data_IF_329951264714
#
_entry.id   IF_329951264714
#
_cell.length_a   1.000
_cell.length_b   1.000
_cell.length_c   1.000
_cell.angle_alpha   90.00
_cell.angle_beta   90.00
_cell.angle_gamma   90.00
#
_symmetry.space_group_name_H-M   'P 1'
#
loop_
_entity.id
_entity.type
_entity.pdbx_description
1 polymer ?
#
# COMPACT_ATOMS: atom_id res chain seq x y z
N UNK A 1 -4.91 71.45 -6.76
CA UNK A 1 -3.42 71.30 -7.04
C UNK A 1 -3.10 69.70 -7.40
N UNK A 2 -3.47 69.67 -8.89
CA UNK A 2 -2.93 68.36 -9.40
C UNK A 2 -1.58 67.88 -9.55
N UNK A 3 -1.48 66.75 -8.15
CA UNK A 3 -0.13 66.06 -8.51
C UNK A 3 0.29 65.17 -9.69
N UNK A 4 1.22 65.98 -10.17
CA UNK A 4 1.53 65.49 -11.88
C UNK A 4 2.73 63.95 -11.52
N UNK A 5 1.21 62.67 -11.57
CA UNK A 5 1.87 61.39 -11.77
C UNK A 5 3.19 61.25 -12.20
N UNK A 6 4.29 61.10 -11.79
CA UNK A 6 5.50 60.46 -12.53
C UNK A 6 5.56 59.12 -13.35
N UNK A 7 4.46 59.54 -14.15
CA UNK A 7 4.21 58.02 -14.71
C UNK A 7 5.34 57.08 -15.29
N UNK A 8 6.23 57.63 -16.24
CA UNK A 8 7.34 57.21 -16.46
C UNK A 8 8.12 56.05 -14.94
N UNK A 9 8.25 57.24 -13.86
CA UNK A 9 8.65 55.93 -13.07
C UNK A 9 7.87 54.65 -12.58
N UNK A 10 6.86 54.67 -12.60
CA UNK A 10 5.66 54.10 -12.49
C UNK A 10 5.88 52.82 -13.35
N UNK A 11 5.82 53.11 -14.22
CA UNK A 11 6.17 52.48 -15.73
C UNK A 11 7.43 51.58 -14.98
N UNK A 12 8.60 52.38 -14.98
CA UNK A 12 9.73 51.59 -14.57
C UNK A 12 9.91 50.46 -13.20
N UNK A 13 9.34 50.85 -12.59
CA UNK A 13 8.63 50.25 -10.96
C UNK A 13 7.83 48.83 -11.20
N UNK A 14 6.68 48.94 -12.12
CA UNK A 14 5.97 47.68 -12.74
C UNK A 14 6.90 46.87 -13.48
N UNK A 15 7.53 47.19 -14.24
CA UNK A 15 8.27 46.51 -15.14
C UNK A 15 9.77 45.87 -14.49
N UNK A 16 10.34 46.52 -13.83
CA UNK A 16 10.98 45.84 -12.80
C UNK A 16 10.68 44.62 -11.49
N UNK A 17 9.49 45.02 -11.04
CA UNK A 17 9.01 44.23 -9.90
C UNK A 17 8.47 42.84 -11.12
N UNK A 18 7.71 43.15 -12.17
CA UNK A 18 7.31 42.31 -13.30
C UNK A 18 8.72 40.93 -13.66
N UNK A 19 9.84 41.93 -14.09
CA UNK A 19 11.29 41.11 -14.15
C UNK A 19 11.45 40.29 -12.81
N UNK A 20 11.52 40.79 -11.68
CA UNK A 20 12.06 40.03 -10.43
C UNK A 20 10.98 38.72 -10.13
N UNK A 21 9.65 39.24 -10.60
CA UNK A 21 8.61 37.90 -10.41
C UNK A 21 8.80 36.97 -10.98
N UNK A 22 9.38 37.60 -12.61
CA UNK A 22 9.68 36.11 -13.73
C UNK A 22 10.77 35.13 -13.16
N UNK A 23 12.24 36.17 -12.82
CA UNK A 23 12.94 35.81 -12.10
C UNK A 23 13.12 34.82 -11.03
N UNK A 24 12.12 35.02 -10.20
CA UNK A 24 12.10 34.54 -8.34
C UNK A 24 11.32 33.11 -9.06
N UNK A 25 9.92 33.11 -10.29
CA UNK A 25 9.92 31.72 -10.95
C UNK A 25 10.38 30.80 -11.53
N UNK A 26 11.23 31.81 -12.14
CA UNK A 26 11.88 30.90 -13.05
C UNK A 26 13.25 30.31 -12.10
N UNK A 27 13.64 30.63 -10.85
CA UNK A 27 14.61 30.56 -9.79
C UNK A 27 14.26 29.53 -8.92
N UNK A 28 12.75 29.73 -8.63
CA UNK A 28 11.94 28.64 -7.68
C UNK A 28 11.38 27.25 -9.08
N UNK A 29 11.29 27.49 -9.95
CA UNK A 29 11.10 26.16 -10.79
C UNK A 29 11.89 25.54 -11.38
N UNK A 30 13.42 26.07 -11.31
CA UNK A 30 14.86 25.88 -11.62
C UNK A 30 15.42 24.77 -10.43
N UNK A 31 15.02 25.31 -8.90
CA UNK A 31 15.29 25.12 -7.68
C UNK A 31 14.68 23.41 -7.19
N UNK A 32 12.77 23.78 -7.73
CA UNK A 32 12.08 22.23 -7.67
C UNK A 32 12.75 21.19 -8.99
N UNK A 33 12.69 21.99 -10.01
CA UNK A 33 13.55 20.81 -11.27
C UNK A 33 14.90 19.87 -10.28
N UNK A 34 15.69 20.74 -9.59
CA UNK A 34 17.14 20.24 -9.45
C UNK A 34 16.86 19.35 -7.59
N UNK A 35 16.14 20.04 -7.55
CA UNK A 35 15.81 19.47 -5.55
C UNK A 35 14.53 18.30 -6.50
N UNK A 36 14.09 17.99 -7.53
CA UNK A 36 13.59 16.70 -7.73
C UNK A 36 14.71 15.70 -8.35
N UNK A 37 15.63 16.58 -9.19
CA UNK A 37 16.77 15.99 -10.00
C UNK A 37 17.78 15.51 -8.92
N UNK A 38 17.62 16.14 -7.62
CA UNK A 38 18.79 15.57 -6.77
C UNK A 38 17.93 14.21 -5.78
N UNK A 39 16.78 14.68 -5.81
CA UNK A 39 16.28 13.12 -5.03
C UNK A 39 16.25 12.16 -6.10
N UNK A 40 15.79 12.55 -7.32
CA UNK A 40 16.05 11.01 -8.41
C UNK A 40 17.48 10.70 -8.91
N UNK A 41 18.09 11.63 -8.50
CA UNK A 41 19.27 10.93 -8.40
C UNK A 41 20.11 10.48 -7.12
N UNK A 42 19.41 10.92 -5.75
CA UNK A 42 19.62 9.32 -4.74
C UNK A 42 18.57 8.20 -5.00
N UNK A 43 17.99 8.44 -5.56
CA UNK A 43 17.02 7.68 -6.07
C UNK A 43 17.44 6.70 -7.78
N UNK A 44 18.75 6.91 -8.57
CA UNK A 44 19.17 6.85 -10.13
C UNK A 44 19.68 5.65 -9.51
N UNK A 45 20.00 5.17 -8.98
CA UNK A 45 20.54 3.14 -8.65
C UNK A 45 19.27 2.58 -9.22
N UNK A 46 17.95 3.16 -8.88
CA UNK A 46 16.68 2.26 -9.10
C UNK A 46 16.51 2.70 -10.36
N UNK A 47 16.93 3.62 -11.19
CA UNK A 47 16.62 3.96 -12.31
C UNK A 47 17.44 2.82 -13.76
N UNK A 48 18.26 2.61 -13.47
CA UNK A 48 18.98 1.62 -14.85
C UNK A 48 17.99 0.61 -14.88
N UNK A 49 16.67 0.97 -15.22
CA UNK A 49 15.68 -0.46 -15.78
C UNK A 49 15.93 -0.83 -17.53
N UNK A 50 17.29 -1.37 -17.67
CA UNK A 50 17.13 -2.59 -18.73
C UNK A 50 15.75 -3.77 -18.21
N UNK A 51 14.82 -3.16 -19.41
CA UNK A 51 13.38 -4.16 -18.62
C UNK A 51 13.66 -5.31 -18.44
N UNK A 52 13.84 -5.90 -16.96
CA UNK A 52 14.05 -7.00 -16.68
C UNK A 52 13.71 -8.29 -16.91
N UNK A 53 13.44 -8.61 -17.94
CA UNK A 53 12.32 -9.69 -18.57
C UNK A 53 12.23 -10.82 -17.73
N UNK A 54 10.89 -10.75 -17.54
CA UNK A 54 10.13 -12.57 -16.65
C UNK A 54 10.94 -13.30 -17.68
N UNK A 55 11.25 -14.32 -16.84
CA UNK A 55 11.84 -15.91 -17.76
C UNK A 55 11.25 -17.23 -16.49
N UNK A 56 11.35 -18.12 -17.39
CA UNK A 56 10.67 -19.31 -17.20
C UNK A 56 11.22 -19.42 -15.53
N UNK A 57 12.61 -18.59 -15.21
CA UNK A 57 13.17 -19.05 -13.92
C UNK A 57 12.69 -17.93 -12.81
N UNK A 58 11.28 -16.66 -13.33
CA UNK A 58 11.42 -15.89 -12.25
C UNK A 58 10.29 -16.61 -11.08
N UNK A 59 10.18 -15.67 -10.19
CA UNK A 59 9.91 -16.08 -9.04
C UNK A 59 9.59 -17.61 -8.72
N UNK A 60 10.60 -18.33 -8.33
CA UNK A 60 10.56 -19.28 -7.80
C UNK A 60 9.82 -19.50 -6.16
N UNK A 61 9.71 -20.87 -6.15
CA UNK A 61 9.49 -21.14 -4.57
C UNK A 61 9.98 -20.66 -3.33
N UNK A 62 11.63 -20.22 -4.16
CA UNK A 62 12.53 -19.77 -3.13
C UNK A 62 12.49 -18.58 -3.25
N UNK A 63 12.02 -17.78 -4.30
CA UNK A 63 11.80 -16.30 -4.19
C UNK A 63 10.58 -15.79 -3.46
N UNK A 64 9.48 -16.38 -3.78
CA UNK A 64 8.40 -16.00 -2.61
C UNK A 64 8.81 -16.26 -1.70
N UNK A 65 9.45 -17.07 -0.58
CA UNK A 65 9.31 -17.83 0.96
C UNK A 65 10.65 -16.58 0.89
N UNK A 66 11.98 -16.17 0.44
CA UNK A 66 12.92 -15.36 0.45
C UNK A 66 12.09 -14.09 1.01
N UNK A 67 11.23 -13.28 -0.19
CA UNK A 67 10.50 -12.01 -0.06
C UNK A 67 9.36 -11.88 0.98
N UNK A 68 8.87 -13.35 0.89
CA UNK A 68 7.90 -13.25 2.51
C UNK A 68 8.64 -12.77 4.05
N UNK A 69 9.88 -13.83 3.99
CA UNK A 69 10.53 -13.33 5.45
C UNK A 69 11.63 -11.94 5.40
N UNK A 70 12.12 -11.56 3.93
CA UNK A 70 12.99 -10.35 4.11
C UNK A 70 12.00 -9.23 3.80
N UNK A 71 11.37 -9.51 3.72
CA UNK A 71 10.36 -7.79 2.77
C UNK A 71 8.96 -8.20 3.63
N UNK A 72 8.03 -8.93 3.19
CA UNK A 72 6.79 -8.56 2.97
C UNK A 72 5.92 -8.65 4.80
N UNK A 73 7.00 -10.02 5.61
CA UNK A 73 7.08 -9.96 6.85
C UNK A 73 7.35 -8.65 7.66
N UNK A 74 8.09 -8.53 8.00
CA UNK A 74 8.91 -7.19 8.41
C UNK A 74 7.67 -6.22 7.94
N UNK A 75 7.23 -5.77 6.52
CA UNK A 75 6.42 -4.73 6.49
C UNK A 75 5.01 -4.99 7.11
N UNK A 76 4.61 -6.30 6.96
CA UNK A 76 3.56 -6.59 7.73
C UNK A 76 3.13 -6.31 9.46
N UNK A 77 4.17 -6.18 9.92
CA UNK A 77 4.92 -6.28 11.61
C UNK A 77 4.48 -4.91 11.85
N UNK A 78 5.32 -3.74 10.74
CA UNK A 78 5.16 -2.52 10.60
C UNK A 78 3.33 -2.26 10.46
N UNK A 79 3.04 -2.70 9.72
CA UNK A 79 1.41 -2.62 9.31
C UNK A 79 0.61 -2.64 10.20
N UNK A 80 0.76 -3.52 11.38
CA UNK A 80 -0.09 -4.25 12.45
C UNK A 80 -0.09 -3.35 13.81
N UNK A 81 1.24 -2.88 13.66
CA UNK A 81 2.07 -1.95 14.77
C UNK A 81 1.14 -0.48 14.65
N UNK A 82 1.08 -0.23 13.19
CA UNK A 82 0.69 1.15 12.54
C UNK A 82 -1.39 0.73 12.38
N UNK A 83 -1.81 -0.08 12.89
CA UNK A 83 -3.14 -0.05 12.72
C UNK A 83 -3.79 0.07 13.93
N UNK A 84 -2.85 -0.77 14.94
CA UNK A 84 -3.05 -0.72 16.92
C UNK A 84 -2.83 0.38 16.95
N UNK A 85 -1.97 1.20 16.58
CA UNK A 85 -1.66 1.99 17.44
C UNK A 85 -2.63 3.79 16.83
N UNK A 86 -3.26 3.68 15.55
CA UNK A 86 -4.02 4.89 15.45
C UNK A 86 -5.75 4.54 15.76
N UNK A 87 -5.32 3.17 16.15
CA UNK A 87 -7.03 2.55 17.67
C UNK A 87 -6.96 3.45 18.49
N UNK A 88 -5.13 3.34 19.21
CA UNK A 88 -5.06 3.71 20.58
C UNK A 88 -5.12 5.29 20.39
N UNK A 89 -4.76 5.92 18.99
CA UNK A 89 -4.70 7.40 19.31
C UNK A 89 -6.27 7.70 18.98
N UNK A 90 -6.93 7.32 18.44
CA UNK A 90 -8.62 7.73 18.32
C UNK A 90 -9.15 7.77 19.53
N UNK A 91 -8.99 7.21 20.69
CA UNK A 91 -9.30 7.13 21.84
C UNK A 91 -8.36 7.85 23.15
N UNK A 92 -7.16 8.35 22.62
CA UNK A 92 -6.33 9.22 23.78
C UNK A 92 -6.99 10.72 23.80
N UNK A 93 -6.82 11.33 24.85
CA UNK A 93 -7.27 12.33 25.23
C UNK A 93 -5.97 13.02 25.42
N UNK A 94 -5.05 12.30 26.16
CA UNK A 94 -3.44 12.72 26.35
C UNK A 94 -2.53 13.22 24.83
N UNK A 95 -2.48 14.38 25.03
CA UNK A 95 -1.20 15.37 24.12
C UNK A 95 0.25 14.16 24.31
N UNK A 96 0.59 14.24 25.32
CA UNK A 96 1.84 13.64 25.79
C UNK A 96 1.70 12.29 25.11
N UNK A 97 1.02 11.20 25.47
CA UNK A 97 0.96 10.22 24.93
C UNK A 97 0.92 9.99 23.53
N UNK A 98 -0.30 10.41 22.92
CA UNK A 98 0.04 10.61 21.35
C UNK A 98 1.13 10.90 20.72
N UNK A 99 1.75 12.10 21.24
CA UNK A 99 2.91 12.59 20.70
C UNK A 99 3.87 10.90 20.90
N UNK A 100 3.96 10.36 22.18
CA UNK A 100 4.70 9.09 22.54
C UNK A 100 3.78 7.88 21.14
N UNK A 101 2.96 7.57 21.11
CA UNK A 101 2.67 6.98 20.35
C UNK A 101 2.69 6.96 19.08
N UNK A 102 3.09 8.43 18.37
CA UNK A 102 3.21 8.63 17.00
C UNK A 102 5.09 8.49 16.57
N UNK A 103 5.94 8.36 18.01
CA UNK A 103 7.33 8.18 17.58
C UNK A 103 6.86 7.14 17.42
N UNK A 104 6.82 5.88 18.29
CA UNK A 104 6.86 4.14 18.14
C UNK A 104 6.20 4.01 16.97
N UNK A 105 5.04 4.53 16.42
CA UNK A 105 4.69 4.18 14.56
C UNK A 105 5.90 4.45 14.03
N UNK A 106 6.62 5.77 14.21
CA UNK A 106 7.81 6.23 13.29
C UNK A 106 8.89 5.79 13.22
N UNK A 107 9.72 4.90 14.60
CA UNK A 107 10.36 4.31 14.66
C UNK A 107 10.53 2.57 14.51
N UNK A 108 8.95 2.22 14.61
CA UNK A 108 8.53 1.25 13.71
C UNK A 108 9.09 1.13 12.20
N UNK A 109 8.79 2.59 11.62
CA UNK A 109 8.65 2.31 10.25
C UNK A 109 10.24 2.49 9.85
N UNK A 110 11.03 3.17 10.50
CA UNK A 110 12.66 3.47 10.78
C UNK A 110 13.25 1.80 10.61
N UNK A 111 12.71 1.14 11.40
CA UNK A 111 13.70 0.21 12.09
C UNK A 111 13.36 -1.18 10.92
N UNK A 112 11.70 -0.95 10.37
CA UNK A 112 11.71 -2.37 9.01
C UNK A 112 11.99 -2.03 8.02
N UNK A 113 12.20 -0.41 7.90
CA UNK A 113 12.62 0.36 6.90
C UNK A 113 14.38 0.00 6.32
N UNK A 114 15.29 -0.14 7.78
CA UNK A 114 16.53 -0.23 7.52
C UNK A 114 16.84 -1.83 7.50
N UNK A 115 15.78 -2.79 8.20
CA UNK A 115 15.79 -4.38 7.61
C UNK A 115 15.51 -4.40 6.73
N UNK A 116 15.01 -4.19 5.81
CA UNK A 116 14.21 -4.59 4.68
C UNK A 116 15.25 -4.00 3.51
N UNK A 117 15.86 -2.89 3.88
CA UNK A 117 16.74 -2.18 2.57
C UNK A 117 18.34 -2.40 2.71
N UNK A 118 18.72 -3.52 3.84
CA UNK A 118 19.85 -4.23 3.44
C UNK A 118 19.48 -5.36 3.15
N UNK A 119 18.70 -5.79 2.27
CA UNK A 119 18.23 -7.22 1.31
C UNK A 119 17.95 -6.65 -0.12
N UNK A 120 18.83 -7.99 -0.68
CA UNK A 120 18.98 -7.55 -2.43
C UNK A 120 17.82 -8.51 -2.97
N UNK A 121 16.66 -8.41 -3.51
CA UNK A 121 15.64 -9.32 -4.19
C UNK A 121 16.42 -9.31 -6.03
N UNK A 122 16.41 -10.90 -5.90
CA UNK A 122 16.89 -11.27 -7.45
C UNK A 122 16.45 -10.21 -8.97
N UNK A 123 16.85 -9.97 -9.43
CA UNK A 123 16.61 -9.32 -10.72
C UNK A 123 15.79 -9.92 -11.58
N UNK A 124 15.51 -11.69 -11.52
CA UNK A 124 15.00 -12.57 -12.03
C UNK A 124 13.25 -12.40 -11.79
N UNK A 125 13.32 -11.74 -10.62
CA UNK A 125 11.74 -11.88 -9.92
C UNK A 125 11.16 -10.32 -9.92
N UNK A 126 11.17 -9.59 -11.36
CA UNK A 126 10.79 -8.06 -11.44
C UNK A 126 9.48 -7.38 -10.61
N UNK A 127 8.49 -8.51 -10.47
CA UNK A 127 7.52 -7.86 -9.92
C UNK A 127 7.82 -7.63 -8.34
N UNK A 128 8.81 -8.64 -7.51
CA UNK A 128 9.24 -8.75 -6.32
C UNK A 128 10.21 -7.67 -5.95
N UNK A 129 11.33 -7.51 -6.85
CA UNK A 129 11.72 -5.99 -6.87
C UNK A 129 10.92 -5.12 -6.58
N UNK A 130 9.78 -5.03 -7.66
CA UNK A 130 9.30 -3.46 -7.73
C UNK A 130 8.20 -3.79 -6.17
N UNK A 131 7.78 -4.43 -5.50
CA UNK A 131 7.09 -4.36 -4.32
C UNK A 131 7.90 -4.20 -3.26
N UNK A 132 9.36 -4.76 -3.31
CA UNK A 132 10.25 -4.23 -2.51
C UNK A 132 10.83 -2.63 -2.54
N UNK A 133 10.98 -2.12 -3.48
CA UNK A 133 10.77 -0.76 -3.41
C UNK A 133 9.68 0.05 -3.34
N UNK A 134 8.81 -0.28 -3.57
CA UNK A 134 7.29 -0.13 -2.94
C UNK A 134 7.10 0.02 -1.53
N UNK A 135 7.50 -0.94 -0.99
CA UNK A 135 7.33 -1.53 0.83
C UNK A 135 8.18 -0.08 1.05
N UNK A 136 9.61 0.18 0.47
CA UNK A 136 10.92 1.09 1.07
C UNK A 136 10.21 2.39 1.42
N UNK A 137 9.42 2.89 0.14
CA UNK A 137 8.97 3.60 -0.58
C UNK A 137 7.80 4.21 0.74
N UNK A 138 6.73 2.97 0.76
CA UNK A 138 5.66 3.46 2.09
C UNK A 138 6.45 3.78 3.73
N UNK A 139 7.52 2.82 3.73
CA UNK A 139 7.95 3.31 5.14
C UNK A 139 8.53 4.30 5.23
N UNK A 140 8.95 4.81 4.34
CA UNK A 140 9.24 6.30 4.35
C UNK A 140 8.83 7.37 4.19
N UNK A 141 7.66 7.18 3.34
CA UNK A 141 6.56 8.11 3.47
C UNK A 141 5.98 8.37 4.79
N UNK A 142 6.00 6.98 5.63
CA UNK A 142 5.19 7.02 6.98
C UNK A 142 6.53 7.48 7.66
N UNK A 143 7.63 7.65 7.95
CA UNK A 143 8.30 8.35 8.71
C UNK A 143 8.32 9.69 8.32
N UNK A 144 8.40 10.45 7.24
CA UNK A 144 7.94 11.70 6.76
C UNK A 144 6.93 12.37 7.30
N UNK A 145 5.66 11.78 7.29
CA UNK A 145 4.38 12.06 7.67
C UNK A 145 4.37 12.37 8.95
N UNK A 146 4.43 11.48 9.60
CA UNK A 146 4.33 11.22 11.58
C UNK A 146 5.32 12.52 12.14
N UNK A 147 6.86 12.72 10.91
CA UNK A 147 7.63 13.68 11.69
C UNK A 147 7.06 15.16 11.30
N UNK A 148 6.66 15.21 10.33
CA UNK A 148 6.10 16.44 10.13
C UNK A 148 4.84 16.30 10.70
N UNK A 149 3.62 15.85 11.10
CA UNK A 149 2.97 16.37 11.93
C UNK A 149 3.35 16.56 13.37
N UNK A 150 4.46 16.10 13.84
CA UNK A 150 4.93 15.86 15.38
C UNK A 150 5.43 17.07 14.69
N UNK A 151 5.96 17.82 13.96
CA UNK A 151 6.58 19.32 14.23
C UNK A 151 5.76 20.43 14.08
N UNK A 152 4.22 20.08 13.34
CA UNK A 152 3.09 20.94 13.27
C UNK A 152 2.40 20.82 13.94
N UNK A 153 1.84 19.82 14.51
CA UNK A 153 1.05 20.28 16.14
C UNK A 153 1.20 20.42 17.26
N UNK A 154 0.74 21.38 17.63
CA UNK A 154 1.26 21.89 19.55
C UNK A 154 0.59 20.97 19.83
N UNK A 155 -0.53 21.39 20.40
CA UNK A 155 -0.92 20.55 21.34
C UNK A 155 -2.40 19.58 21.13
N UNK A 156 -2.36 19.23 20.03
CA UNK A 156 -3.06 18.34 19.25
C UNK A 156 -3.42 17.04 20.71
N UNK A 157 -4.88 16.43 20.33
CA UNK A 157 -4.81 15.25 21.49
C UNK A 157 -5.09 14.55 20.23
N UNK A 158 -5.32 13.33 20.58
CA UNK A 158 -5.37 11.73 20.11
C UNK A 158 -5.96 12.10 18.74
N UNK A 159 -7.18 12.06 18.88
CA UNK A 159 -8.14 11.98 18.18
C UNK A 159 -7.89 13.42 16.68
N UNK A 160 -7.74 14.19 16.81
CA UNK A 160 -6.68 15.39 16.15
C UNK A 160 -5.99 14.83 15.13
N UNK A 161 -4.95 14.03 16.11
CA UNK A 161 -3.29 13.42 15.39
C UNK A 161 -3.56 12.40 14.44
N UNK A 162 -4.94 11.59 15.00
CA UNK A 162 -5.69 10.33 14.18
C UNK A 162 -6.48 11.11 12.50
N UNK A 163 -6.57 12.20 13.07
CA UNK A 163 -7.44 12.77 11.41
C UNK A 163 -6.41 13.16 10.85
N UNK A 164 -4.93 14.13 11.61
CA UNK A 164 -4.55 14.51 10.85
C UNK A 164 -3.50 13.45 10.09
N UNK A 165 -3.05 12.40 10.53
CA UNK A 165 -2.96 10.82 9.66
C UNK A 165 -3.91 10.82 8.61
N UNK A 166 -4.92 10.87 8.43
CA UNK A 166 -5.65 9.82 7.95
C UNK A 166 -5.87 10.96 6.73
N UNK A 167 -6.01 12.42 6.77
CA UNK A 167 -6.09 13.32 5.95
C UNK A 167 -4.71 14.12 4.95
N UNK A 168 -3.75 13.06 5.80
CA UNK A 168 -2.20 13.67 5.08
C UNK A 168 -1.67 12.75 3.71
N UNK A 169 -1.45 13.77 2.67
CA UNK A 169 -1.02 13.07 1.73
C UNK A 169 0.30 11.89 1.60
N UNK A 170 1.29 12.42 1.97
CA UNK A 170 2.30 11.44 2.51
C UNK A 170 2.11 10.28 3.18
N UNK A 171 0.99 10.17 3.93
CA UNK A 171 0.57 8.60 4.53
C UNK A 171 -0.61 8.01 3.29
N UNK A 172 -1.26 9.29 2.90
CA UNK A 172 -2.13 8.58 1.79
C UNK A 172 -1.43 7.25 0.59
N UNK A 173 -0.14 8.65 0.52
CA UNK A 173 0.64 7.87 -0.61
C UNK A 173 1.35 6.61 0.00
N UNK A 174 2.18 6.82 0.78
CA UNK A 174 2.35 6.13 1.95
C UNK A 174 1.47 3.90 1.81
N UNK A 175 0.45 4.46 2.19
CA UNK A 175 -0.40 3.70 2.14
C UNK A 175 -0.64 2.69 0.61
N UNK A 176 -0.96 4.17 -0.01
CA UNK A 176 -0.97 3.16 -1.61
C UNK A 176 0.03 2.17 -2.02
N UNK A 177 1.67 3.00 -1.72
CA UNK A 177 2.81 1.99 -2.38
C UNK A 177 2.52 0.63 -1.32
N UNK A 178 2.17 0.50 -0.30
CA UNK A 178 2.04 -0.80 0.68
C UNK A 178 0.91 -1.59 -0.05
N UNK A 179 -0.33 -1.41 -0.74
CA UNK A 179 -1.46 -1.75 -1.32
C UNK A 179 -0.85 -2.31 -2.21
N UNK A 180 -0.16 -1.29 -3.27
CA UNK A 180 0.12 -2.04 -4.73
C UNK A 180 1.76 -3.10 -4.54
N UNK A 181 2.70 -3.07 -3.19
CA UNK A 181 3.37 -3.99 -3.21
C UNK A 181 3.11 -5.20 -2.72
N UNK A 182 1.69 -5.18 -1.80
CA UNK A 182 0.76 -6.38 -1.85
C UNK A 182 0.29 -6.56 -3.14
N UNK A 183 -0.26 -6.24 -3.77
CA UNK A 183 -0.89 -6.67 -5.08
C UNK A 183 0.24 -7.48 -5.94
N UNK A 184 1.35 -6.35 -6.06
CA UNK A 184 2.63 -6.90 -6.77
C UNK A 184 2.96 -8.38 -6.07
N UNK A 185 3.10 -8.40 -4.94
CA UNK A 185 3.29 -10.38 -3.98
C UNK A 185 2.49 -10.97 -4.53
N UNK A 186 1.39 -10.91 -4.30
CA UNK A 186 0.46 -11.50 -4.57
C UNK A 186 0.25 -12.05 -6.13
N UNK A 187 0.49 -11.19 -7.27
CA UNK A 187 0.53 -11.48 -9.08
C UNK A 187 1.72 -12.62 -8.92
N UNK A 188 2.56 -12.36 -8.05
CA UNK A 188 3.89 -13.45 -7.88
C UNK A 188 3.41 -14.77 -7.60
N UNK A 189 2.69 -14.77 -6.89
CA UNK A 189 1.85 -15.75 -6.16
C UNK A 189 0.89 -16.32 -7.70
N UNK A 190 0.65 -15.61 -7.79
CA UNK A 190 -0.55 -16.27 -9.35
C UNK A 190 0.56 -16.58 -10.38
N UNK A 191 1.37 -16.24 -10.48
CA UNK A 191 2.40 -16.41 -11.75
C UNK A 191 3.31 -17.99 -11.34
N UNK A 192 3.49 -17.79 -9.84
CA UNK A 192 4.19 -19.33 -9.66
C UNK A 192 3.03 -20.53 -9.53
N UNK A 193 1.81 -19.93 -9.40
CA UNK A 193 1.00 -21.13 -9.19
C UNK A 193 0.44 -21.43 -10.69
N UNK A 194 0.46 -20.67 -11.68
CA UNK A 194 0.51 -20.90 -13.54
C UNK A 194 0.98 -21.67 -13.62
N UNK A 195 2.46 -21.40 -13.03
CA UNK A 195 3.80 -22.45 -13.42
C UNK A 195 3.36 -24.30 -13.68
N UNK A 196 2.33 -24.32 -12.42
CA UNK A 196 2.30 -25.14 -12.09
C UNK A 196 0.87 -26.18 -12.30
N UNK A 197 0.16 -25.22 -13.28
CA UNK A 197 -1.39 -25.36 -13.49
C UNK A 197 -1.48 -24.69 -14.64
N UNK A 198 -1.68 -25.55 -16.01
CA UNK A 198 -1.52 -24.69 -17.07
C UNK A 198 -3.14 -23.94 -17.50
N UNK A 199 -4.12 -24.58 -16.10
CA UNK A 199 -5.64 -24.30 -16.54
C UNK A 199 -5.45 -22.80 -15.33
N UNK A 200 -4.63 -22.24 -15.24
CA UNK A 200 -4.61 -20.73 -14.12
C UNK A 200 -3.71 -19.94 -15.11
N UNK A 201 -4.80 -18.87 -15.20
CA UNK A 201 -3.72 -17.74 -15.97
C UNK A 201 -2.91 -17.08 -15.14
N UNK A 202 -1.96 -17.04 -15.79
CA UNK A 202 -0.79 -16.17 -14.96
C UNK A 202 -1.08 -14.97 -14.65
N UNK A 203 -1.72 -14.15 -15.48
CA UNK A 203 -2.86 -13.15 -14.83
C UNK A 203 -4.01 -12.79 -15.55
N UNK A 204 -4.24 -12.06 -13.68
CA UNK A 204 -5.78 -11.83 -13.80
C UNK A 204 -6.15 -10.00 -13.34
N UNK A 205 -6.93 -9.41 -13.63
CA UNK A 205 -7.40 -8.72 -13.50
C UNK A 205 -9.06 -8.63 -12.55
N UNK A 206 -9.11 -8.55 -11.78
CA UNK A 206 -10.78 -8.18 -10.95
C UNK A 206 -11.73 -7.63 -11.51
N UNK A 207 -12.87 -7.82 -11.59
CA UNK A 207 -13.75 -6.85 -12.42
C UNK A 207 -15.16 -6.61 -11.52
N UNK A 208 -15.57 -5.61 -11.41
CA UNK A 208 -16.40 -5.34 -10.39
C UNK A 208 -18.00 -5.95 -10.55
N UNK A 209 -18.05 -6.52 -11.78
CA UNK A 209 -19.41 -7.25 -12.28
C UNK A 209 -19.40 -9.31 -12.12
N UNK A 210 -17.43 -9.14 -11.21
CA UNK A 210 -17.82 -10.72 -11.31
C UNK A 210 -18.86 -11.08 -10.31
N UNK A 211 -19.36 -12.25 -10.34
CA UNK A 211 -20.92 -12.84 -10.27
C UNK A 211 -19.97 -13.80 -9.38
N UNK A 212 -20.58 -14.29 -7.89
CA UNK A 212 -20.37 -15.34 -7.26
C UNK A 212 -20.59 -16.81 -7.86
N UNK A 213 -21.05 -16.71 -8.85
CA UNK A 213 -21.02 -18.45 -9.84
C UNK A 213 -19.61 -17.97 -10.27
N UNK A 214 -18.96 -17.09 -11.03
CA UNK A 214 -18.05 -17.05 -11.69
C UNK A 214 -16.83 -17.04 -10.38
N UNK A 215 -16.76 -16.32 -9.31
CA UNK A 215 -16.45 -16.70 -8.29
C UNK A 215 -15.58 -17.93 -7.51
N UNK A 216 -16.90 -18.51 -7.31
CA UNK A 216 -16.81 -19.81 -7.32
C UNK A 216 -16.01 -20.91 -8.25
N UNK A 217 -15.58 -20.49 -9.42
CA UNK A 217 -14.61 -21.50 -10.15
C UNK A 217 -13.45 -21.36 -10.23
N UNK A 218 -12.94 -19.98 -9.38
CA UNK A 218 -11.65 -19.31 -9.33
C UNK A 218 -10.71 -20.65 -8.75
N UNK A 219 -9.36 -20.69 -8.39
CA UNK A 219 -8.52 -21.09 -7.47
C UNK A 219 -7.98 -19.86 -6.40
N UNK A 220 -7.89 -20.20 -5.57
CA UNK A 220 -7.44 -19.62 -4.27
C UNK A 220 -6.62 -18.64 -4.91
N UNK A 221 -5.37 -18.89 -5.77
CA UNK A 221 -4.31 -17.82 -5.81
C UNK A 221 -5.27 -16.68 -6.87
N UNK A 222 -5.78 -17.08 -7.74
CA UNK A 222 -6.92 -16.17 -8.20
C UNK A 222 -7.24 -15.44 -7.50
N UNK A 223 -8.33 -16.18 -6.82
CA UNK A 223 -9.31 -15.20 -5.81
C UNK A 223 -8.47 -14.04 -4.73
N UNK A 224 -7.23 -14.08 -4.49
CA UNK A 224 -6.25 -13.74 -3.44
C UNK A 224 -5.67 -12.65 -4.40
N UNK A 225 -5.60 -12.92 -5.48
CA UNK A 225 -4.92 -11.81 -6.50
C UNK A 225 -6.37 -10.35 -6.74
N UNK A 226 -7.74 -11.09 -7.51
CA UNK A 226 -8.61 -10.68 -7.26
C UNK A 226 -9.04 -9.67 -5.87
N UNK A 227 -8.64 -10.40 -4.77
CA UNK A 227 -8.90 -9.78 -3.10
C UNK A 227 -7.79 -8.58 -3.70
N UNK A 228 -6.62 -8.55 -3.79
CA UNK A 228 -5.84 -7.48 -3.74
C UNK A 228 -5.66 -6.06 -4.76
N UNK A 229 -6.97 -6.52 -5.82
CA UNK A 229 -7.27 -5.94 -6.40
C UNK A 229 -8.56 -4.56 -5.90
N UNK A 230 -8.94 -5.04 -5.35
CA UNK A 230 -10.38 -4.85 -4.84
C UNK A 230 -9.33 -4.13 -4.00
N UNK A 231 -8.34 -4.32 -2.47
CA UNK A 231 -8.32 -3.59 -1.59
C UNK A 231 -7.46 -2.15 -2.42
N UNK A 232 -6.64 -2.58 -2.77
CA UNK A 232 -5.57 -1.91 -4.00
C UNK A 232 -6.45 -0.49 -4.26
N UNK A 233 -7.20 -1.00 -5.06
CA UNK A 233 -8.54 0.34 -5.96
C UNK A 233 -9.56 0.60 -4.69
N UNK A 234 -9.98 0.50 -3.85
CA UNK A 234 -11.12 0.81 -2.55
C UNK A 234 -9.78 1.06 -1.10
N UNK A 235 -8.95 1.52 -1.45
CA UNK A 235 -7.91 1.70 -0.03
C UNK A 235 -8.36 1.21 1.05
N UNK A 236 -8.02 -0.42 0.91
CA UNK A 236 -8.46 -1.05 2.16
C UNK A 236 -7.02 -1.40 2.84
N UNK A 237 -6.49 -0.21 3.69
CA UNK A 237 -5.24 -0.42 4.39
C UNK A 237 -5.83 -1.17 5.71
N UNK A 238 -5.75 -2.49 5.84
CA UNK A 238 -6.71 -3.16 6.84
C UNK A 238 -5.35 -4.35 7.62
N UNK A 239 -5.88 -4.94 8.87
CA UNK A 239 -5.23 -5.73 9.74
C UNK A 239 -5.17 -7.04 9.14
N UNK A 240 -6.23 -7.59 8.49
CA UNK A 240 -6.22 -8.83 7.59
C UNK A 240 -5.32 -8.97 5.92
N UNK A 241 -4.75 -10.38 6.10
CA UNK A 241 -4.53 -10.26 4.51
C UNK A 241 -5.92 -10.94 3.47
N UNK A 242 -5.27 -10.69 2.28
CA UNK A 242 -6.04 -10.86 1.45
C UNK A 242 -6.83 -12.36 0.93
N UNK A 243 -6.02 -13.76 1.44
CA UNK A 243 -6.73 -14.52 1.87
C UNK A 243 -8.28 -15.03 2.85
N UNK A 244 -7.77 -13.78 3.91
CA UNK A 244 -8.67 -13.79 5.01
C UNK A 244 -9.93 -13.63 4.60
N UNK A 245 -10.00 -12.43 3.63
CA UNK A 245 -10.99 -12.02 3.05
C UNK A 245 -11.38 -12.64 2.12
N UNK A 246 -10.84 -13.55 1.20
CA UNK A 246 -11.16 -14.65 0.31
C UNK A 246 -11.94 -15.77 0.80
N UNK A 247 -11.28 -16.05 2.10
CA UNK A 247 -12.13 -17.47 3.06
C UNK A 247 -13.18 -16.41 3.44
N UNK A 248 -13.87 -15.07 3.76
CA UNK A 248 -14.71 -14.91 4.60
C UNK A 248 -15.65 -14.89 3.45
N UNK A 249 -15.30 -14.34 1.96
CA UNK A 249 -16.31 -14.13 0.96
C UNK A 249 -16.88 -15.94 0.19
N UNK A 250 -15.87 -16.72 0.55
CA UNK A 250 -16.08 -18.40 0.19
C UNK A 250 -17.41 -18.75 1.66
N UNK A 251 -17.01 -18.41 2.96
CA UNK A 251 -17.77 -18.25 3.78
C UNK A 251 -18.96 -17.80 3.38
N UNK A 252 -19.07 -16.67 3.32
CA UNK A 252 -20.80 -16.27 3.34
C UNK A 252 -21.55 -16.88 1.55
N UNK A 253 -20.46 -17.28 1.14
CA UNK A 253 -21.16 -17.89 -0.02
C UNK A 253 -21.82 -19.03 0.00
N UNK A 254 -20.79 -20.02 0.88
CA UNK A 254 -21.35 -21.39 1.05
C UNK A 254 -22.09 -21.55 1.85
N UNK A 255 -22.41 -20.77 2.67
CA UNK A 255 -23.25 -20.43 3.70
C UNK A 255 -24.87 -19.89 3.73
N UNK A 256 -25.15 -19.31 2.13
CA UNK A 256 -26.02 -18.96 1.65
C UNK A 256 -26.38 -17.53 1.80
N UNK A 257 -25.89 -16.90 3.00
CA UNK A 257 -25.32 -15.75 3.58
C UNK A 257 -25.84 -14.73 2.34
N UNK A 258 -25.14 -14.71 0.81
CA UNK A 258 -25.11 -14.44 0.09
C UNK A 258 -26.14 -13.87 -0.90
N UNK A 259 -26.90 -15.56 -0.72
CA UNK A 259 -28.02 -15.17 -1.56
C UNK A 259 -29.20 -14.89 -0.77
N UNK A 260 -29.23 -15.01 0.49
CA UNK A 260 -30.35 -14.42 1.70
C UNK A 260 -30.15 -12.78 1.74
N UNK A 261 -29.44 -12.40 1.31
CA UNK A 261 -29.19 -11.03 1.18
C UNK A 261 -28.88 -10.10 0.04
N UNK A 262 -29.74 -10.76 -0.92
CA UNK A 262 -29.41 -10.70 -2.32
C UNK A 262 -28.19 -10.04 -3.29
N UNK A 263 -27.09 -10.59 -2.72
CA UNK A 263 -25.55 -10.24 -2.89
C UNK A 263 -25.08 -11.22 -3.87
N UNK A 264 -25.26 -10.75 -5.24
CA UNK A 264 -25.15 -11.57 -6.57
C UNK A 264 -23.43 -11.40 -7.29
N UNK A 265 -22.95 -10.25 -6.75
CA UNK A 265 -21.33 -9.89 -7.40
C UNK A 265 -20.73 -10.09 -5.90
N UNK A 266 -19.42 -10.68 -6.21
CA UNK A 266 -18.42 -10.53 -5.51
C UNK A 266 -18.06 -8.57 -4.64
N UNK A 267 -18.08 -7.92 -5.76
CA UNK A 267 -18.28 -6.47 -5.20
C UNK A 267 -18.94 -6.15 -3.81
N UNK A 268 -20.32 -6.67 -4.15
CA UNK A 268 -21.36 -6.71 -3.02
C UNK A 268 -20.99 -7.48 -1.93
N UNK A 269 -20.77 -8.20 -1.72
CA UNK A 269 -20.24 -9.10 -0.93
C UNK A 269 -19.04 -8.37 -0.11
N UNK A 270 -18.26 -7.73 -1.05
CA UNK A 270 -16.88 -7.17 -0.14
C UNK A 270 -17.17 -6.14 0.35
N UNK A 271 -18.21 -5.16 -0.15
CA UNK A 271 -18.45 -3.94 0.56
C UNK A 271 -19.60 -4.37 1.90
N UNK A 272 -20.17 -5.41 2.15
CA UNK A 272 -20.76 -5.88 3.36
C UNK A 272 -19.82 -5.99 3.94
N UNK A 273 -18.95 -6.52 3.78
CA UNK A 273 -18.03 -7.27 4.79
C UNK A 273 -17.06 -6.12 5.10
N UNK A 274 -16.87 -5.74 4.26
CA UNK A 274 -15.97 -3.78 5.09
C UNK A 274 -17.13 -2.94 5.71
N UNK A 275 -18.08 -2.91 5.53
CA UNK A 275 -19.22 -1.85 6.61
C UNK A 275 -19.21 -2.35 7.79
N UNK A 276 -19.29 -3.62 7.41
CA UNK A 276 -19.71 -4.44 8.79
C UNK A 276 -18.37 -4.90 9.57
N UNK A 277 -17.49 -4.44 8.97
CA UNK A 277 -15.76 -5.07 9.66
C UNK A 277 -16.21 -6.64 10.01
N UNK A 278 -16.39 -7.52 9.22
CA UNK A 278 -16.93 -9.07 9.42
C UNK A 278 -15.74 -9.52 9.05
N UNK A 279 -14.66 -9.24 8.41
CA UNK A 279 -13.59 -9.75 8.06
C UNK A 279 -12.91 -9.57 9.27
N UNK A 280 -11.49 -10.58 9.67
CA UNK A 280 -10.37 -10.90 10.81
C UNK A 280 -9.67 -11.38 10.36
N UNK A 281 -8.23 -11.05 10.85
CA UNK A 281 -7.04 -12.06 10.48
C UNK A 281 -7.32 -13.25 10.86
N UNK A 282 -6.29 -14.09 10.12
CA UNK A 282 -6.53 -15.39 10.43
C UNK A 282 -8.18 -16.46 10.10
N UNK A 283 -8.87 -15.55 9.30
CA UNK A 283 -10.19 -16.28 8.40
C UNK A 283 -9.79 -17.58 7.64
N UNK A 284 -8.41 -17.03 6.66
CA UNK A 284 -8.08 -18.36 6.41
C UNK A 284 -7.65 -19.37 6.79
N UNK A 285 -7.23 -19.35 8.02
CA UNK A 285 -6.64 -20.49 8.73
C UNK A 285 -7.89 -21.02 9.50
N UNK A 286 -8.94 -20.69 9.56
CA UNK A 286 -10.24 -21.55 9.97
C UNK A 286 -11.17 -22.35 9.02
N UNK A 287 -11.19 -21.84 7.69
CA UNK A 287 -11.44 -22.64 6.60
C UNK A 287 -10.90 -23.12 5.58
N UNK A 288 -9.71 -23.02 5.64
CA UNK A 288 -8.27 -24.10 4.60
C UNK A 288 -8.33 -25.20 4.44
N UNK A 289 -8.63 -25.78 5.26
CA UNK A 289 -9.16 -27.17 5.27
C UNK A 289 -10.97 -27.87 4.58
N UNK A 290 -11.29 -26.65 5.07
CA UNK A 290 -13.10 -26.83 4.58
C UNK A 290 -12.91 -26.74 2.61
N UNK A 291 -12.30 -25.25 2.88
CA UNK A 291 -12.84 -24.89 0.90
C UNK A 291 -11.15 -25.03 0.16
N UNK A 292 -10.17 -25.26 0.84
CA UNK A 292 -8.83 -25.56 0.12
C UNK A 292 -8.16 -26.60 0.24
N UNK A 293 -8.64 -27.53 1.00
CA UNK A 293 -7.60 -28.75 0.65
C UNK A 293 -7.30 -29.24 -0.52
N UNK A 294 -7.78 -29.49 -1.20
CA UNK A 294 -7.58 -29.66 -2.57
C UNK A 294 -6.65 -28.97 -3.35
N UNK A 295 -6.01 -27.85 -3.02
CA UNK A 295 -5.30 -26.92 -3.86
C UNK A 295 -3.72 -26.83 -3.58
N UNK A 296 -3.24 -26.47 -4.64
CA UNK A 296 -1.85 -26.71 -4.65
C UNK A 296 -1.47 -25.05 -4.54
N UNK A 297 -0.60 -25.14 -3.53
CA UNK A 297 -0.07 -23.73 -2.05
C UNK A 297 1.32 -23.37 -2.71
N UNK A 298 2.12 -21.98 -2.51
CA UNK A 298 3.32 -22.36 -2.12
C UNK A 298 3.37 -22.55 -0.70
N UNK A 299 4.84 -22.56 -0.32
CA UNK A 299 4.80 -22.91 0.82
C UNK A 299 5.46 -22.04 1.64
N UNK A 300 4.39 -21.17 1.54
CA UNK A 300 4.39 -19.56 2.34
C UNK A 300 4.13 -19.87 3.85
N UNK A 301 4.08 -18.99 4.77
CA UNK A 301 3.89 -19.28 6.11
C UNK A 301 2.66 -19.22 6.55
N UNK A 302 1.42 -17.87 5.70
CA UNK A 302 0.57 -17.79 6.03
C UNK A 302 -0.30 -18.91 4.98
N UNK A 303 -0.12 -19.49 4.07
CA UNK A 303 -0.65 -21.06 3.90
C UNK A 303 -0.29 -21.77 4.08
N UNK A 304 0.67 -22.45 5.02
CA UNK A 304 1.32 -23.32 6.07
C UNK A 304 1.42 -23.47 7.13
N UNK A 305 1.06 -22.83 7.67
CA UNK A 305 1.24 -22.21 9.39
C UNK A 305 -0.45 -22.89 10.09
N UNK A 306 -0.40 -23.47 10.76
CA UNK A 306 -1.76 -23.63 12.07
C UNK A 306 -1.86 -22.89 12.39
#
# INVERSE_FOLDING_TARGET
MIRKRNSRFEIFFILGFLCTLIIAFGTFFMGMKMGIAQTESKYAYLKINIPELETEDSYTQQDLVTFYYVVFQPYQQFKDNYLAHIDILGRSDSSLKSKATLREIRDSAQKQYEQISATSIAASSPLLKDAHGDILKSLKLFDESIDRILSESGNNNGSQFAKSLATDEFTEKAINFGLQAQKKYYTSILKWTAKGNQNISADYIFSKDTTVQQWSNLSLAVKNKAVTDIMNTDNLFVSYLPQDMTAKIDQMIASGKASSLNLHSVSSIVKILTETEAVQSKEFVKWKTTYYASEKLPALPFFVED
#
